data_IF_462930743244
#
_entry.id   IF_462930743244
#
_cell.length_a   1.000
_cell.length_b   1.000
_cell.length_c   1.000
_cell.angle_alpha   90.00
_cell.angle_beta   90.00
_cell.angle_gamma   90.00
#
_symmetry.space_group_name_H-M   'P 1'
#
loop_
_entity.id
_entity.type
_entity.pdbx_description
1 polymer ?
#
# COMPACT_ATOMS: atom_id res chain seq x y z
N UNK A 1 7.21 -10.61 -8.99
CA UNK A 1 7.84 -9.66 -10.15
C UNK A 1 7.01 -8.49 -8.78
N UNK A 2 7.70 -7.02 -8.63
CA UNK A 2 7.27 -6.21 -8.31
C UNK A 2 7.55 -4.83 -8.96
N UNK A 3 6.34 -3.52 -8.44
CA UNK A 3 6.65 -2.43 -8.82
C UNK A 3 6.83 -1.39 -7.95
N UNK A 4 8.45 -1.00 -7.92
CA UNK A 4 9.20 -0.68 -7.04
C UNK A 4 10.48 -1.64 -6.51
N UNK A 5 10.73 -1.64 -5.14
CA UNK A 5 11.98 -2.15 -4.57
C UNK A 5 11.60 -2.80 -3.59
N UNK A 6 12.18 -4.12 -2.92
CA UNK A 6 12.00 -4.54 -1.47
C UNK A 6 12.82 -3.77 -0.73
N UNK A 7 12.40 -3.78 0.55
CA UNK A 7 12.78 -2.64 1.84
C UNK A 7 12.22 -1.46 1.55
N UNK A 8 10.59 -1.86 1.00
CA UNK A 8 9.34 -0.41 1.34
C UNK A 8 9.21 -0.49 2.46
N UNK A 9 9.17 -1.54 3.57
CA UNK A 9 8.60 -1.32 4.67
C UNK A 9 7.10 -1.76 5.04
N UNK A 10 6.84 -2.05 3.87
CA UNK A 10 5.39 -1.92 3.06
C UNK A 10 4.67 -3.42 2.26
N UNK A 11 4.21 -3.11 1.18
CA UNK A 11 3.60 -3.68 0.42
C UNK A 11 4.69 -4.98 -0.28
N UNK A 12 5.75 -4.48 -0.61
CA UNK A 12 6.54 -5.14 -1.36
C UNK A 12 7.73 -6.50 -0.58
N UNK A 13 7.88 -5.99 0.37
CA UNK A 13 7.91 -6.51 1.79
C UNK A 13 7.40 -7.09 2.50
N UNK A 14 6.22 -7.11 2.14
CA UNK A 14 4.58 -7.92 2.65
C UNK A 14 4.64 -9.11 1.84
N UNK A 15 4.25 -8.75 0.43
CA UNK A 15 4.18 -9.66 -0.74
C UNK A 15 5.42 -10.64 -0.67
N UNK A 16 6.90 -10.26 -0.38
CA UNK A 16 8.15 -11.24 -0.32
C UNK A 16 8.30 -11.83 1.00
N UNK A 17 7.77 -11.44 2.25
CA UNK A 17 7.97 -12.21 3.45
C UNK A 17 6.89 -13.84 3.47
N UNK A 18 5.71 -13.41 2.72
CA UNK A 18 4.95 -14.79 2.30
C UNK A 18 5.52 -15.56 1.38
N UNK A 19 6.02 -15.16 -0.16
CA UNK A 19 6.69 -15.80 -0.66
C UNK A 19 7.98 -16.68 -0.05
N UNK A 20 8.81 -16.28 0.89
CA UNK A 20 9.88 -17.13 1.84
C UNK A 20 9.16 -17.63 2.69
N UNK A 21 8.44 -17.35 2.91
CA UNK A 21 7.73 -18.11 3.91
C UNK A 21 6.95 -19.35 3.52
N UNK A 22 6.53 -19.38 2.10
CA UNK A 22 6.41 -20.73 1.12
C UNK A 22 7.28 -21.46 0.91
N UNK A 23 8.81 -20.64 0.45
CA UNK A 23 9.66 -21.54 0.38
C UNK A 23 10.31 -21.73 1.63
N UNK A 24 10.74 -21.39 2.51
CA UNK A 24 10.78 -22.30 4.09
C UNK A 24 9.84 -23.57 4.42
N UNK A 25 8.59 -23.62 4.16
CA UNK A 25 7.07 -24.40 4.68
C UNK A 25 7.62 -25.51 3.72
N UNK A 26 7.29 -25.27 1.88
CA UNK A 26 6.85 -26.08 0.66
C UNK A 26 8.61 -26.65 0.38
N UNK A 27 9.68 -26.01 0.37
CA UNK A 27 10.79 -26.39 -0.48
C UNK A 27 10.72 -25.56 -1.96
N UNK A 28 9.73 -24.44 -1.93
CA UNK A 28 9.94 -24.21 -3.24
C UNK A 28 11.10 -22.86 -3.70
N UNK A 29 11.57 -23.20 -4.96
CA UNK A 29 12.44 -21.63 -5.42
C UNK A 29 11.90 -20.14 -5.15
N UNK A 30 12.38 -19.11 -4.87
CA UNK A 30 11.66 -18.06 -4.69
C UNK A 30 12.66 -17.14 -5.45
N UNK A 31 12.41 -16.47 -6.25
CA UNK A 31 13.28 -15.46 -7.39
C UNK A 31 12.32 -14.38 -7.59
N UNK A 32 13.00 -13.36 -7.18
CA UNK A 32 12.38 -11.68 -6.59
C UNK A 32 12.61 -11.02 -8.33
N UNK A 33 11.99 -10.30 -8.57
CA UNK A 33 12.18 -9.41 -9.69
C UNK A 33 11.74 -7.96 -9.27
N UNK A 34 12.57 -7.00 -9.17
CA UNK A 34 11.80 -5.59 -8.57
C UNK A 34 12.41 -4.29 -10.15
N UNK A 35 11.50 -3.63 -10.54
CA UNK A 35 11.21 -2.79 -11.94
C UNK A 35 10.53 -1.94 -11.11
N UNK A 36 11.25 -0.46 -11.71
CA UNK A 36 10.63 1.36 -11.25
C UNK A 36 9.89 1.98 -12.49
N UNK A 37 10.04 1.02 -13.19
CA UNK A 37 9.36 1.48 -14.52
C UNK A 37 8.46 0.28 -15.21
N UNK A 38 7.42 0.90 -16.34
CA UNK A 38 6.66 0.51 -16.89
C UNK A 38 7.16 -0.91 -17.53
N UNK A 39 8.38 -0.28 -18.97
CA UNK A 39 8.83 -0.75 -19.17
C UNK A 39 9.69 -1.97 -18.62
N UNK A 40 10.45 -1.66 -17.64
CA UNK A 40 10.95 -2.79 -16.58
C UNK A 40 9.55 -4.01 -16.06
N UNK A 41 8.63 -3.47 -15.61
CA UNK A 41 7.68 -4.56 -15.29
C UNK A 41 7.48 -5.50 -16.28
N UNK A 42 7.14 -4.96 -17.50
CA UNK A 42 6.90 -5.78 -18.65
C UNK A 42 7.94 -6.81 -18.89
N UNK A 43 9.43 -6.23 -19.04
CA UNK A 43 10.38 -7.23 -19.11
C UNK A 43 10.06 -8.15 -18.37
N UNK A 44 10.29 -7.77 -17.04
CA UNK A 44 10.41 -9.12 -15.54
C UNK A 44 9.21 -9.87 -15.42
N UNK A 45 8.25 -9.14 -15.82
CA UNK A 45 7.11 -10.54 -16.53
C UNK A 45 7.02 -11.53 -17.50
N UNK A 46 7.82 -11.17 -19.11
CA UNK A 46 8.13 -11.88 -20.08
C UNK A 46 9.31 -12.88 -18.99
N UNK A 47 10.22 -12.19 -18.50
CA UNK A 47 11.18 -12.73 -17.99
C UNK A 47 11.37 -14.16 -17.41
N UNK A 48 10.40 -13.98 -16.67
CA UNK A 48 9.18 -15.24 -15.95
C UNK A 48 8.71 -16.16 -16.39
N UNK A 49 7.59 -15.92 -17.54
CA UNK A 49 7.15 -16.52 -18.41
C UNK A 49 7.91 -17.30 -19.31
N UNK A 50 9.52 -16.48 -19.73
CA UNK A 50 10.37 -17.26 -20.89
C UNK A 50 11.21 -18.28 -19.71
N UNK A 51 11.22 -17.54 -18.35
CA UNK A 51 12.48 -18.32 -17.30
C UNK A 51 12.09 -19.34 -16.69
N UNK A 52 10.77 -20.07 -17.34
CA UNK A 52 10.72 -21.83 -16.82
C UNK A 52 10.26 -21.58 -15.29
N UNK A 53 9.43 -20.57 -14.59
CA UNK A 53 8.80 -20.92 -13.59
C UNK A 53 7.07 -21.35 -13.29
N UNK A 54 6.90 -22.08 -12.39
CA UNK A 54 5.90 -22.75 -12.48
C UNK A 54 4.64 -21.72 -12.25
N UNK A 55 5.04 -20.72 -11.02
CA UNK A 55 4.08 -19.61 -10.78
C UNK A 55 4.97 -18.54 -10.93
N UNK A 56 4.09 -17.38 -11.51
CA UNK A 56 4.43 -15.88 -11.26
C UNK A 56 3.60 -15.37 -10.75
N UNK A 57 3.61 -14.71 -9.42
CA UNK A 57 2.65 -13.66 -8.62
C UNK A 57 3.19 -12.26 -9.27
N UNK A 58 2.60 -11.62 -9.81
CA UNK A 58 2.41 -9.93 -10.10
C UNK A 58 1.86 -9.77 -8.88
N UNK A 59 2.61 -8.65 -7.91
CA UNK A 59 2.38 -7.83 -6.76
C UNK A 59 1.14 -6.88 -6.34
N UNK A 60 0.80 -6.52 -7.87
CA UNK A 60 -0.40 -5.45 -7.90
C UNK A 60 -0.96 -5.28 -9.31
N UNK A 61 -1.95 -4.02 -9.38
CA UNK A 61 -2.72 -3.97 -10.32
C UNK A 61 -2.17 -3.50 -11.57
N UNK A 62 -0.74 -3.09 -11.95
CA UNK A 62 -0.18 -2.21 -12.78
C UNK A 62 0.40 -3.54 -13.47
N UNK A 63 0.72 -4.80 -13.41
CA UNK A 63 0.78 -5.97 -14.29
C UNK A 63 -0.48 -6.47 -15.06
N UNK A 64 -1.89 -5.70 -15.19
CA UNK A 64 -2.95 -6.50 -15.47
C UNK A 64 -3.19 -6.52 -16.99
N UNK A 65 -2.54 -5.27 -17.67
CA UNK A 65 -2.27 -5.03 -19.08
C UNK A 65 -1.14 -6.10 -19.63
N UNK A 66 -0.71 -6.55 -19.04
CA UNK A 66 0.74 -7.44 -19.32
C UNK A 66 0.22 -8.45 -19.09
N UNK A 67 -0.01 -8.67 -17.90
CA UNK A 67 -0.84 -10.01 -17.93
C UNK A 67 -2.19 -10.54 -18.59
N UNK A 68 -2.77 -9.84 -19.43
CA UNK A 68 -4.05 -9.85 -20.27
C UNK A 68 -3.05 -9.97 -21.76
N UNK A 69 -2.50 -9.32 -21.74
CA UNK A 69 -1.21 -9.48 -23.07
C UNK A 69 -0.95 -11.05 -22.91
N UNK A 70 -0.27 -11.86 -22.26
CA UNK A 70 0.79 -12.75 -22.21
C UNK A 70 0.21 -13.67 -21.99
N UNK A 71 -0.79 -13.74 -20.44
CA UNK A 71 -1.37 -15.10 -20.21
C UNK A 71 -1.80 -15.90 -20.68
N UNK A 72 -2.10 -16.20 -22.07
CA UNK A 72 -2.59 -17.01 -23.08
C UNK A 72 -1.37 -17.68 -24.19
N UNK A 73 -0.05 -16.94 -24.12
CA UNK A 73 0.65 -17.38 -24.83
C UNK A 73 1.43 -18.46 -24.23
N UNK A 74 1.46 -18.43 -23.17
CA UNK A 74 1.65 -19.38 -22.04
C UNK A 74 1.40 -19.85 -21.09
N UNK A 75 0.56 -21.04 -21.35
CA UNK A 75 -0.67 -21.66 -20.93
C UNK A 75 0.20 -22.43 -19.47
N UNK A 76 1.08 -23.02 -19.89
CA UNK A 76 1.74 -23.87 -18.79
C UNK A 76 2.10 -23.35 -17.15
N UNK A 77 2.29 -21.81 -17.49
CA UNK A 77 2.56 -20.95 -16.74
C UNK A 77 1.51 -20.60 -15.16
N UNK A 78 1.63 -20.78 -14.51
CA UNK A 78 0.18 -20.11 -13.68
C UNK A 78 0.39 -19.05 -13.15
N UNK A 79 -0.20 -18.11 -12.62
CA UNK A 79 -0.35 -16.91 -12.75
C UNK A 79 -1.35 -16.34 -11.24
N UNK A 80 -0.92 -15.55 -10.92
CA UNK A 80 -1.25 -15.11 -9.57
C UNK A 80 -1.52 -13.52 -9.47
N UNK A 81 -2.80 -12.67 -9.31
CA UNK A 81 -2.34 -10.97 -9.28
C UNK A 81 -3.21 -10.66 -8.68
N UNK A 82 -2.42 -9.39 -7.55
CA UNK A 82 -3.27 -8.88 -6.89
C UNK A 82 -3.78 -7.65 -7.23
N UNK A 83 -5.01 -7.52 -5.94
CA UNK A 83 -5.90 -6.02 -6.28
C UNK A 83 -6.18 -5.61 -7.93
N UNK A 84 -5.94 -6.72 -8.51
CA UNK A 84 -7.16 -6.74 -9.48
C UNK A 84 -8.33 -8.13 -10.27
N UNK A 85 -8.37 -7.71 -11.32
CA UNK A 85 -8.84 -9.06 -11.68
C UNK A 85 -8.55 -9.32 -13.50
N UNK A 86 -7.78 -10.25 -13.58
CA UNK A 86 -7.38 -10.97 -14.76
C UNK A 86 -8.36 -12.61 -15.10
N UNK A 87 -9.06 -12.80 -16.00
CA UNK A 87 -9.79 -13.56 -16.46
C UNK A 87 -8.61 -14.91 -17.19
N UNK A 88 -8.78 -16.14 -16.61
CA UNK A 88 -8.04 -17.41 -17.73
C UNK A 88 -8.01 -18.30 -16.70
N UNK A 89 -7.92 -19.70 -17.31
CA UNK A 89 -7.42 -20.84 -17.02
C UNK A 89 -6.60 -21.11 -16.00
N UNK A 90 -5.42 -20.20 -15.97
CA UNK A 90 -3.97 -19.87 -15.92
C UNK A 90 -4.08 -18.86 -14.72
N UNK A 91 -4.89 -18.07 -14.63
CA UNK A 91 -4.47 -16.60 -13.37
C UNK A 91 -5.60 -16.85 -12.17
N UNK A 92 -5.44 -16.76 -10.97
CA UNK A 92 -5.83 -16.63 -9.89
C UNK A 92 -5.85 -15.03 -9.96
N UNK A 93 -6.99 -14.57 -9.38
CA UNK A 93 -7.14 -12.64 -8.99
C UNK A 93 -6.82 -12.57 -7.31
N UNK A 94 -6.77 -12.18 -6.82
CA UNK A 94 -6.96 -12.19 -5.14
C UNK A 94 -7.32 -10.56 -5.10
N UNK A 95 -8.26 -10.04 -4.30
CA UNK A 95 -8.51 -8.97 -3.58
C UNK A 95 -8.65 -9.07 -2.31
N UNK A 96 -8.66 -7.75 -1.95
CA UNK A 96 -9.03 -7.15 -0.22
C UNK A 96 -9.80 -6.29 -0.15
N UNK A 97 -10.56 -6.29 1.33
CA UNK A 97 -11.10 -5.63 1.55
C UNK A 97 -11.18 -4.91 2.22
N UNK A 98 -9.72 -3.80 1.66
CA UNK A 98 -9.71 -2.74 2.62
C UNK A 98 -10.03 -1.35 2.55
N UNK A 99 -11.15 -1.02 1.86
CA UNK A 99 -12.13 -0.59 2.43
C UNK A 99 -12.72 -0.31 3.87
N UNK A 100 -13.24 -1.54 4.19
CA UNK A 100 -13.42 -2.14 5.47
C UNK A 100 -12.30 -1.60 6.63
N UNK A 101 -11.18 -2.20 6.09
CA UNK A 101 -9.85 -1.58 6.90
C UNK A 101 -9.44 -0.07 6.81
N UNK A 102 -9.92 0.71 5.83
CA UNK A 102 -9.33 2.24 5.85
C UNK A 102 -10.60 2.68 6.78
N UNK A 103 -11.52 2.30 6.83
CA UNK A 103 -12.89 2.91 7.15
C UNK A 103 -12.68 2.85 9.03
N UNK A 104 -12.02 1.74 9.50
CA UNK A 104 -11.33 1.88 10.76
C UNK A 104 -10.52 2.56 10.92
N UNK A 105 -9.67 2.83 10.12
CA UNK A 105 -7.91 3.86 10.20
C UNK A 105 -8.90 4.94 10.17
N UNK A 106 -10.04 5.58 9.10
CA UNK A 106 -10.34 7.00 9.19
C UNK A 106 -11.20 7.26 10.70
N UNK A 107 -11.76 6.31 10.98
CA UNK A 107 -12.71 6.87 12.25
C UNK A 107 -11.86 6.62 13.63
N UNK A 108 -10.60 6.03 13.55
CA UNK A 108 -9.18 5.98 14.51
C UNK A 108 -8.81 7.47 14.41
N UNK A 109 -9.00 8.29 12.91
CA UNK A 109 -7.88 9.39 12.59
C UNK A 109 -8.86 10.81 12.73
N UNK A 110 -10.45 10.56 12.54
CA UNK A 110 -11.71 11.64 13.19
C UNK A 110 -11.48 11.41 15.25
N UNK A 111 -11.69 10.39 15.29
CA UNK A 111 -11.66 10.40 17.24
C UNK A 111 -9.90 10.75 17.44
N UNK A 112 -8.96 10.68 16.97
CA UNK A 112 -7.55 11.09 17.42
C UNK A 112 -7.62 12.83 17.46
N UNK A 113 -8.40 13.36 16.19
CA UNK A 113 -7.92 14.61 16.07
C UNK A 113 -9.06 15.41 17.26
N UNK A 114 -9.81 14.84 17.38
CA UNK A 114 -10.69 15.76 18.57
C UNK A 114 -10.10 15.20 20.50
N UNK A 115 -8.71 14.88 20.48
CA UNK A 115 -8.27 14.97 21.04
C UNK A 115 -6.78 15.72 21.98
N UNK A 116 -7.68 17.30 21.81
CA UNK A 116 -6.46 18.20 21.54
C UNK A 116 -5.64 18.73 22.63
N UNK A 117 -5.40 17.79 24.32
CA UNK A 117 -4.96 17.58 25.03
C UNK A 117 -3.33 16.37 24.83
N UNK A 118 -3.40 16.06 23.58
CA UNK A 118 -2.49 15.43 22.84
C UNK A 118 -2.05 16.36 22.38
N UNK A 119 -0.07 16.44 22.82
CA UNK A 119 0.53 17.36 22.19
C UNK A 119 0.64 17.21 20.50
N UNK A 120 0.42 18.48 19.74
CA UNK A 120 0.65 18.30 18.25
C UNK A 120 -0.80 18.56 17.45
N UNK A 121 -1.68 18.09 18.57
CA UNK A 121 -3.51 18.02 17.99
C UNK A 121 -3.81 19.40 18.42
N UNK A 122 -4.59 19.73 17.35
CA UNK A 122 -5.52 21.00 17.39
C UNK A 122 -7.07 21.23 17.26
N UNK A 123 -7.42 22.04 17.24
CA UNK A 123 -8.91 22.05 17.10
C UNK A 123 -9.63 21.82 16.40
N UNK A 124 -8.73 21.50 14.43
CA UNK A 124 -9.72 22.56 13.68
C UNK A 124 -10.30 21.22 12.82
N UNK A 125 -10.00 20.09 13.29
CA UNK A 125 -10.88 18.96 13.00
C UNK A 125 -10.34 18.57 11.43
N UNK A 126 -8.92 18.56 11.34
CA UNK A 126 -8.37 18.32 10.09
C UNK A 126 -7.68 16.75 9.56
N UNK A 127 -7.94 16.05 9.12
CA UNK A 127 -6.82 14.99 8.95
C UNK A 127 -6.28 14.97 7.37
N UNK A 128 -5.51 14.12 7.51
CA UNK A 128 -5.10 13.65 5.75
C UNK A 128 -4.74 12.12 5.52
N UNK A 129 -4.49 12.61 4.04
CA UNK A 129 -4.47 11.13 3.13
C UNK A 129 -3.63 11.39 2.37
N UNK A 130 -2.26 10.78 2.05
CA UNK A 130 -1.86 10.55 1.04
C UNK A 130 -1.59 9.30 0.48
N UNK A 131 -1.74 9.19 -0.92
CA UNK A 131 -1.36 7.58 -1.20
C UNK A 131 -0.48 7.90 -2.62
N UNK A 132 0.14 7.11 -3.37
CA UNK A 132 1.25 6.61 -4.04
C UNK A 132 1.03 6.57 -5.29
N UNK A 133 -0.14 6.55 -6.03
CA UNK A 133 -0.89 6.94 -6.90
C UNK A 133 -2.51 6.88 -7.30
N UNK A 134 -2.85 7.25 -8.36
CA UNK A 134 -4.13 7.73 -8.37
C UNK A 134 -4.82 6.56 -9.44
N UNK A 135 -4.95 5.23 -8.56
CA UNK A 135 -5.51 4.25 -9.55
C UNK A 135 -7.01 3.87 -8.52
N UNK A 136 -7.43 3.01 -8.77
CA UNK A 136 -8.70 2.01 -8.61
C UNK A 136 -8.45 1.26 -6.80
N UNK A 137 -7.74 1.01 -6.45
CA UNK A 137 -7.33 0.48 -5.81
C UNK A 137 -7.24 1.46 -4.24
N UNK A 138 -6.66 2.10 -4.43
CA UNK A 138 -6.24 3.24 -3.72
C UNK A 138 -7.68 4.22 -3.21
N UNK A 139 -8.94 4.36 -4.44
CA UNK A 139 -10.01 5.03 -4.55
C UNK A 139 -10.43 4.12 -3.83
N UNK A 140 -10.55 2.49 -3.40
CA UNK A 140 -11.14 1.79 -2.02
C UNK A 140 -10.72 2.46 -0.61
N UNK A 141 -9.42 1.91 -0.83
CA UNK A 141 -9.19 3.07 0.48
C UNK A 141 -9.57 4.00 1.26
N UNK A 142 -9.46 5.02 0.08
CA UNK A 142 -9.77 6.33 0.64
C UNK A 142 -11.34 6.48 0.75
N UNK A 143 -11.85 5.90 -0.11
CA UNK A 143 -13.61 5.95 0.12
C UNK A 143 -13.87 5.45 1.43
N UNK A 144 -12.96 4.21 2.01
CA UNK A 144 -13.58 3.31 2.80
C UNK A 144 -13.16 4.38 3.75
N UNK A 145 -11.93 5.30 3.87
CA UNK A 145 -11.42 6.13 5.16
C UNK A 145 -12.26 7.36 5.07
N UNK A 146 -12.58 8.13 4.41
CA UNK A 146 -13.39 8.98 4.09
C UNK A 146 -14.86 8.92 4.55
N UNK A 147 -15.25 7.38 4.70
CA UNK A 147 -16.46 6.63 5.47
C UNK A 147 -16.50 6.94 6.77
N UNK A 148 -15.17 6.03 7.25
CA UNK A 148 -14.93 5.88 8.75
C UNK A 148 -15.02 7.18 9.52
N UNK A 149 -14.10 8.36 9.07
CA UNK A 149 -13.78 9.85 9.62
C UNK A 149 -14.99 10.14 9.31
N UNK A 150 -16.00 10.61 8.18
CA UNK A 150 -17.22 11.04 8.35
C UNK A 150 -18.55 10.78 9.59
N UNK A 151 -18.15 8.92 9.65
CA UNK A 151 -19.24 8.18 10.78
C UNK A 151 -18.82 9.10 11.79
N UNK A 152 -17.76 9.25 12.48
CA UNK A 152 -17.32 10.21 13.69
C UNK A 152 -17.56 11.52 13.89
N UNK A 153 -17.27 11.95 12.70
CA UNK A 153 -17.37 13.65 12.47
C UNK A 153 -17.98 13.95 10.46
N UNK A 154 -19.27 13.87 10.80
CA UNK A 154 -19.78 14.48 9.60
C UNK A 154 -18.98 15.50 8.79
N UNK A 155 -18.26 16.63 9.62
CA UNK A 155 -18.32 17.90 9.64
C UNK A 155 -16.35 17.85 9.57
N UNK A 156 -15.88 17.01 9.72
CA UNK A 156 -14.37 17.06 9.16
C UNK A 156 -13.51 17.32 7.80
N UNK A 157 -12.66 17.83 7.96
CA UNK A 157 -11.80 18.03 6.53
C UNK A 157 -10.71 17.06 6.20
N UNK A 158 -11.07 16.30 4.99
CA UNK A 158 -9.84 15.58 4.80
C UNK A 158 -8.94 15.93 3.54
N UNK A 159 -7.87 15.98 3.84
CA UNK A 159 -6.68 16.62 2.96
C UNK A 159 -6.43 15.45 2.03
N UNK A 160 -6.54 15.30 0.86
CA UNK A 160 -6.18 14.19 -0.07
C UNK A 160 -5.29 14.33 -1.18
N UNK A 161 -4.28 13.68 -1.30
CA UNK A 161 -2.67 14.02 -2.32
C UNK A 161 -1.95 13.16 -2.78
N UNK A 162 -1.94 12.79 -3.87
CA UNK A 162 -1.30 11.10 -4.91
C UNK A 162 -0.09 11.93 -5.05
N UNK A 163 0.95 10.74 -4.57
CA UNK A 163 2.71 11.10 -5.15
C UNK A 163 2.82 10.77 -6.60
N UNK A 164 1.91 10.20 -6.99
CA UNK A 164 2.11 9.47 -8.08
C UNK A 164 3.34 8.26 -8.87
N UNK A 165 4.21 7.87 -7.41
CA UNK A 165 4.63 7.16 -7.07
C UNK A 165 4.96 6.62 -6.13
N UNK A 166 5.16 5.17 -5.96
CA UNK A 166 5.70 4.33 -5.06
C UNK A 166 7.04 4.26 -3.98
N UNK A 167 8.21 4.83 -4.82
CA UNK A 167 9.49 5.11 -4.32
C UNK A 167 10.04 6.54 -4.00
N UNK A 168 9.61 7.09 -4.01
CA UNK A 168 9.85 8.63 -3.92
C UNK A 168 9.54 8.85 -2.30
N UNK A 169 10.17 8.64 -1.24
CA UNK A 169 10.03 8.98 -0.04
C UNK A 169 9.77 10.68 0.60
N UNK A 170 10.75 11.24 -0.32
CA UNK A 170 10.99 13.01 -0.25
C UNK A 170 9.60 13.36 -0.77
N UNK A 171 9.10 13.02 -2.04
CA UNK A 171 7.53 13.59 -2.11
C UNK A 171 6.38 13.28 -1.29
N UNK A 172 6.46 12.10 -0.44
CA UNK A 172 5.57 11.79 0.43
C UNK A 172 5.68 12.73 1.72
N UNK A 173 7.31 12.67 1.64
CA UNK A 173 7.42 13.77 3.06
C UNK A 173 6.53 15.09 2.86
N UNK A 174 7.10 15.64 1.84
CA UNK A 174 6.89 17.34 0.82
C UNK A 174 5.27 17.24 1.01
N UNK A 175 4.32 16.30 0.44
CA UNK A 175 2.73 16.23 0.86
C UNK A 175 2.56 16.33 2.33
N UNK A 176 2.84 15.68 2.72
CA UNK A 176 2.78 15.59 4.70
C UNK A 176 2.67 16.73 4.83
N UNK A 177 3.91 17.15 4.91
CA UNK A 177 4.50 18.37 5.91
C UNK A 177 3.28 19.39 4.95
N UNK A 178 3.04 19.69 3.58
CA UNK A 178 2.26 20.09 3.44
C UNK A 178 0.26 20.48 3.95
N UNK A 179 0.14 18.80 4.16
CA UNK A 179 -0.96 18.95 5.09
C UNK A 179 -1.00 19.14 6.41
N UNK A 180 0.08 18.77 6.96
CA UNK A 180 0.48 19.30 8.76
C UNK A 180 0.43 20.85 8.62
N UNK A 181 0.71 21.69 7.65
CA UNK A 181 0.75 23.66 7.52
C UNK A 181 -0.77 23.40 7.36
N UNK A 182 -1.17 22.90 6.59
CA UNK A 182 -2.53 23.07 6.42
C UNK A 182 -3.87 23.04 7.65
N UNK A 183 -3.04 22.55 9.21
CA UNK A 183 -3.78 21.79 10.03
C UNK A 183 -4.31 20.28 10.23
N UNK A 184 -3.86 19.44 9.42
CA UNK A 184 -3.70 18.29 9.62
C UNK A 184 -3.13 17.72 11.38
N UNK A 185 -3.48 17.09 11.68
CA UNK A 185 -3.00 16.19 12.81
C UNK A 185 -2.57 15.01 12.69
N UNK A 186 -2.98 14.17 11.79
CA UNK A 186 -3.00 12.97 11.32
C UNK A 186 -3.31 12.68 10.16
N UNK A 187 -2.39 11.73 9.20
CA UNK A 187 -1.90 11.90 8.33
C UNK A 187 -2.38 10.24 7.59
N UNK A 188 -2.99 9.84 7.21
CA UNK A 188 -2.70 8.05 6.65
C UNK A 188 -2.04 8.33 5.22
N UNK A 189 -1.08 7.16 5.79
CA UNK A 189 0.05 6.56 4.83
C UNK A 189 -0.85 5.18 3.82
N UNK A 190 -0.90 5.50 2.41
CA UNK A 190 -1.10 4.61 1.44
C UNK A 190 -0.14 4.57 0.08
N UNK A 191 1.44 4.49 0.37
CA UNK A 191 2.20 4.73 -0.57
C UNK A 191 2.80 3.98 -0.81
N UNK A 192 3.31 2.70 -0.06
CA UNK A 192 3.82 1.76 0.05
C UNK A 192 5.96 2.54 0.41
N UNK A 193 6.72 2.70 -0.62
CA UNK A 193 8.10 2.98 -0.32
C UNK A 193 8.09 4.65 0.15
N UNK A 194 7.65 5.45 -0.97
CA UNK A 194 7.25 6.71 -0.55
C UNK A 194 6.47 7.05 0.56
N UNK A 195 5.61 6.27 1.36
CA UNK A 195 5.17 6.32 2.34
C UNK A 195 5.73 6.46 3.80
N UNK A 196 7.15 6.11 3.38
CA UNK A 196 8.27 5.74 4.90
C UNK A 196 8.48 7.61 4.82
N UNK A 197 8.16 7.95 3.78
CA UNK A 197 8.32 10.12 4.21
C UNK A 197 7.27 10.58 4.92
N UNK A 198 5.81 9.98 4.70
CA UNK A 198 4.58 10.30 5.40
C UNK A 198 4.95 9.78 6.76
N UNK A 199 5.60 8.92 7.05
CA UNK A 199 6.03 8.22 8.51
C UNK A 199 6.79 9.71 9.32
N UNK A 200 8.27 9.58 8.14
CA UNK A 200 9.34 10.57 9.08
C UNK A 200 8.86 12.25 9.45
N UNK A 201 7.27 12.43 8.26
CA UNK A 201 7.04 13.87 8.34
C UNK A 201 6.66 13.97 9.55
N UNK A 202 5.77 13.40 10.25
CA UNK A 202 4.94 13.09 11.15
C UNK A 202 5.76 12.78 12.30
N UNK A 203 6.76 12.68 12.62
CA UNK A 203 8.00 12.84 13.44
C UNK A 203 8.16 14.25 13.54
N UNK A 204 8.91 14.58 12.56
CA UNK A 204 9.31 15.91 12.21
C UNK A 204 8.89 17.00 12.49
N UNK A 205 7.14 17.11 11.78
CA UNK A 205 6.06 17.59 12.23
C UNK A 205 5.98 17.89 14.07
N UNK A 206 6.31 16.79 14.46
CA UNK A 206 5.67 16.43 16.01
C UNK A 206 3.60 15.97 16.09
N UNK A 207 3.85 15.87 14.71
CA UNK A 207 2.44 15.39 14.22
C UNK A 207 1.98 13.76 14.30
N UNK A 208 0.90 13.07 13.58
CA UNK A 208 0.90 11.81 13.51
C UNK A 208 0.50 11.31 12.28
N UNK A 209 0.92 9.77 11.97
CA UNK A 209 0.44 9.22 11.16
C UNK A 209 0.08 7.64 11.28
N UNK A 210 -1.24 7.16 10.06
CA UNK A 210 -1.33 5.79 10.46
C UNK A 210 -0.59 5.42 9.26
N UNK A 211 -0.47 4.07 9.44
CA UNK A 211 0.69 2.98 8.55
C UNK A 211 0.05 2.28 7.43
N UNK A 212 0.27 1.58 6.73
CA UNK A 212 -0.28 0.84 6.17
C UNK A 212 0.65 -0.56 5.64
N UNK A 213 -0.32 -1.52 5.31
CA UNK A 213 0.43 -3.29 4.89
C UNK A 213 0.73 -4.13 6.39
N UNK A 214 1.67 -3.30 6.25
CA UNK A 214 2.42 -3.92 7.60
C UNK A 214 2.28 -3.65 9.02
N UNK A 215 2.56 -3.54 10.13
CA UNK A 215 2.47 -3.00 11.05
C UNK A 215 3.62 -1.78 11.32
N UNK A 216 3.67 -0.54 11.02
CA UNK A 216 4.80 0.23 10.94
C UNK A 216 4.66 1.25 12.12
N UNK A 217 3.72 0.87 13.27
CA UNK A 217 4.15 1.64 14.96
C UNK A 217 5.32 2.19 15.56
N UNK A 218 5.90 0.87 14.80
CA UNK A 218 7.55 0.91 15.42
C UNK A 218 8.41 1.67 14.20
N UNK A 219 8.21 2.24 13.22
CA UNK A 219 8.96 3.02 12.25
C UNK A 219 9.42 4.40 12.79
N UNK A 220 8.18 4.88 13.48
CA UNK A 220 8.87 6.33 14.00
C UNK A 220 7.66 6.23 15.56
N UNK A 221 8.45 5.32 16.51
CA UNK A 221 7.85 5.86 17.47
C UNK A 221 6.94 6.52 18.02
N UNK A 222 6.26 6.61 18.63
CA UNK A 222 5.40 7.82 19.33
C UNK A 222 4.24 8.54 18.26
N UNK A 223 4.76 8.29 17.31
CA UNK A 223 3.96 9.11 16.14
C UNK A 223 3.44 8.51 14.83
N UNK A 224 3.94 6.93 15.09
CA UNK A 224 2.69 6.00 14.25
C UNK A 224 1.57 5.71 15.24
N UNK A 225 0.08 6.35 15.22
CA UNK A 225 -0.86 6.27 15.83
C UNK A 225 -1.50 4.55 16.09
N UNK A 226 -1.58 3.99 14.23
CA UNK A 226 -1.50 2.25 14.33
C UNK A 226 -1.46 1.97 12.92
N UNK A 227 -1.58 0.73 12.36
CA UNK A 227 -1.62 0.70 11.26
C UNK A 227 -2.53 -0.29 10.42
N UNK A 228 -3.12 0.40 9.29
CA UNK A 228 -4.20 -0.49 9.00
C UNK A 228 -3.19 -1.77 7.90
N UNK A 229 -3.40 -2.61 8.66
CA UNK A 229 -2.57 -4.16 8.31
C UNK A 229 -3.22 -4.54 6.69
N UNK A 230 -2.24 -4.78 5.64
CA UNK A 230 -2.90 -5.37 4.71
C UNK A 230 -2.25 -6.98 4.42
N UNK A 231 -2.54 -7.76 4.54
CA UNK A 231 -2.31 -9.50 4.79
C UNK A 231 -1.89 -9.76 3.25
N UNK A 232 -1.32 -9.36 2.55
CA UNK A 232 -0.18 -9.36 0.91
C UNK A 232 0.48 -10.90 1.58
N UNK A 233 1.08 -10.88 2.35
CA UNK A 233 2.14 -11.69 2.76
C UNK A 233 0.98 -13.29 2.53
N UNK A 234 0.28 -13.35 3.58
CA UNK A 234 -0.63 -14.35 3.37
C UNK A 234 -1.38 -14.45 1.88
N UNK A 235 -1.47 -14.06 1.03
CA UNK A 235 -2.26 -14.03 -0.32
C UNK A 235 -0.74 -14.61 -0.62
N UNK A 236 0.21 -14.03 -1.09
CA UNK A 236 1.16 -14.53 -1.75
C UNK A 236 1.89 -16.04 -1.18
N UNK A 237 1.56 -16.11 0.34
CA UNK A 237 1.87 -17.89 0.67
C UNK A 237 0.62 -18.65 0.55
N UNK A 238 -0.75 -18.49 -0.18
CA UNK A 238 -1.91 -19.39 -0.01
C UNK A 238 -2.19 -19.86 -1.68
N UNK A 239 -0.89 -19.18 -2.47
CA UNK A 239 -1.10 -19.44 -4.11
C UNK A 239 0.55 -20.85 -4.10
#
# INVERSE_FOLDING_TARGET
VYTGNLGDKSYNDSCNAGAQQAAKDFGVEVKNLEGTTADEWEANLLACCEGGYDLVICSNSNFQEYLEKYKDSYPDVKFAIIDTTVKGPNVVSISFAQNQGSFLAGAVAAMFTTHSEIEGVNDDAIIGWVGGQDIPVLHDFYVGFEQGAKYINPDITILQSYAGTWIDPLKGKELTLAQYEQGADIVMNVASGTGTGVLEAAKEAGKYAIGVDLNQDNDQPGHVVTSMVKRVDTACYSV
#
